data_IF_918071674170
#
_entry.id   IF_918071674170
#
_cell.length_a   1.000
_cell.length_b   1.000
_cell.length_c   1.000
_cell.angle_alpha   90.00
_cell.angle_beta   90.00
_cell.angle_gamma   90.00
#
_symmetry.space_group_name_H-M   'P 1'
#
loop_
_entity.id
_entity.type
_entity.pdbx_description
1 polymer ?
#
# COMPACT_ATOMS: atom_id res chain seq x y z
N UNK A 1 -30.88 17.08 2.81
CA UNK A 1 -29.81 16.05 2.41
C UNK A 1 -28.60 16.12 2.07
N UNK A 2 -27.42 15.39 3.08
CA UNK A 2 -26.34 15.07 3.02
C UNK A 2 -25.13 13.81 2.93
N UNK A 3 -25.27 13.41 1.97
CA UNK A 3 -24.31 12.50 1.31
C UNK A 3 -23.39 12.84 0.58
N UNK A 4 -22.20 13.49 1.20
CA UNK A 4 -20.87 13.47 0.95
C UNK A 4 -20.17 12.50 1.56
N UNK A 5 -20.09 11.25 0.58
CA UNK A 5 -19.51 10.20 1.53
C UNK A 5 -17.61 10.88 1.31
N UNK A 6 -17.38 9.26 2.26
CA UNK A 6 -16.02 10.09 2.30
C UNK A 6 -14.98 10.08 0.89
N UNK A 7 -15.06 10.19 0.18
CA UNK A 7 -14.46 10.44 -1.09
C UNK A 7 -13.90 11.71 -1.05
N UNK A 8 -14.06 12.66 0.07
CA UNK A 8 -13.20 14.05 0.17
C UNK A 8 -12.06 14.54 0.23
N UNK A 9 -11.63 12.88 1.19
CA UNK A 9 -10.33 13.05 1.07
C UNK A 9 -9.04 12.35 1.58
N UNK A 10 -9.05 11.21 0.37
CA UNK A 10 -8.17 10.50 0.78
C UNK A 10 -6.74 10.90 1.51
N UNK A 11 -6.37 10.52 2.20
CA UNK A 11 -5.09 11.33 3.11
C UNK A 11 -3.84 11.50 2.00
N UNK A 12 -3.50 12.61 1.45
CA UNK A 12 -2.61 13.36 0.52
C UNK A 12 -1.69 12.58 1.16
N UNK A 13 -0.90 12.39 2.46
CA UNK A 13 0.56 11.77 3.35
C UNK A 13 0.03 10.23 2.56
N UNK A 14 -0.91 9.49 2.76
CA UNK A 14 -0.89 8.08 2.35
C UNK A 14 -0.89 7.81 0.91
N UNK A 15 -1.25 8.71 -0.14
CA UNK A 15 -0.61 8.72 -1.39
C UNK A 15 0.52 9.00 -1.30
N UNK A 16 1.19 9.82 -0.98
CA UNK A 16 2.70 9.90 -1.42
C UNK A 16 3.60 8.38 -0.68
N UNK A 17 3.10 8.38 0.62
CA UNK A 17 3.88 6.85 0.88
C UNK A 17 3.57 5.97 -0.36
N UNK A 18 2.83 5.97 -0.81
CA UNK A 18 2.34 4.58 -1.71
C UNK A 18 3.19 5.39 -3.08
N UNK A 19 3.05 6.94 -3.72
CA UNK A 19 4.15 6.87 -4.50
C UNK A 19 5.68 6.73 -3.72
N UNK A 20 5.95 6.62 -2.96
CA UNK A 20 7.43 6.53 -2.29
C UNK A 20 7.71 4.69 -2.66
N UNK A 21 6.57 3.90 -2.45
CA UNK A 21 6.41 2.70 -2.28
C UNK A 21 6.90 1.99 -4.03
N UNK A 22 6.07 3.10 -5.05
CA UNK A 22 6.38 2.56 -6.00
C UNK A 22 7.34 3.04 -6.91
N UNK A 23 8.19 4.30 -6.36
CA UNK A 23 9.41 4.57 -6.70
C UNK A 23 10.37 3.72 -6.66
N UNK A 24 10.71 3.33 -4.95
CA UNK A 24 11.98 2.49 -4.74
C UNK A 24 12.01 0.98 -5.06
N UNK A 25 10.89 0.63 -6.02
CA UNK A 25 11.28 -0.79 -5.92
C UNK A 25 11.67 -1.06 -6.79
N UNK A 26 12.98 -2.13 -7.13
CA UNK A 26 13.89 -1.92 -8.38
C UNK A 26 13.26 -2.83 -9.52
N UNK A 27 11.98 -3.42 -9.37
CA UNK A 27 11.38 -3.92 -10.24
C UNK A 27 9.87 -3.11 -11.02
N UNK A 28 9.60 -3.29 -12.14
CA UNK A 28 7.81 -2.86 -12.16
C UNK A 28 7.15 -3.28 -11.20
N UNK A 29 6.60 -2.04 -10.29
CA UNK A 29 5.49 -2.19 -9.21
C UNK A 29 4.33 -1.63 -9.64
N UNK A 30 2.98 -2.67 -9.83
CA UNK A 30 1.93 -2.55 -10.71
C UNK A 30 0.93 -2.65 -9.04
N UNK A 31 -0.51 -1.36 -8.82
CA UNK A 31 -0.94 -1.52 -8.05
C UNK A 31 -2.19 -2.25 -8.30
N UNK A 32 -2.86 -3.51 -7.58
CA UNK A 32 -4.14 -3.97 -8.14
C UNK A 32 -4.98 -3.78 -5.81
N UNK A 33 -6.32 -3.31 -7.03
CA UNK A 33 -6.94 -3.01 -5.72
C UNK A 33 -8.22 -4.00 -5.23
N UNK A 34 -7.92 -4.86 -4.03
CA UNK A 34 -9.09 -6.21 -3.57
C UNK A 34 -9.70 -4.78 -2.51
N UNK A 35 -10.59 -3.68 -2.73
CA UNK A 35 -11.08 -3.22 -1.46
C UNK A 35 -12.84 -3.13 -2.23
N UNK A 36 -13.90 -3.31 -1.63
CA UNK A 36 -14.95 -3.27 -2.07
C UNK A 36 -15.31 -1.83 -2.79
N UNK A 37 -14.44 -0.93 -2.42
CA UNK A 37 -14.22 0.02 -3.70
C UNK A 37 -13.80 -0.27 -5.27
N UNK A 38 -13.26 -1.21 -5.86
CA UNK A 38 -13.58 -1.71 -6.82
C UNK A 38 -14.71 -1.69 -7.74
N UNK A 39 -15.34 -2.17 -6.23
CA UNK A 39 -17.02 -2.27 -7.47
C UNK A 39 -18.05 -1.68 -7.16
N UNK A 40 -17.89 -0.44 -6.25
CA UNK A 40 -18.55 0.88 -6.60
C UNK A 40 -17.84 1.95 -7.16
N UNK A 41 -16.44 1.91 -7.38
CA UNK A 41 -16.30 2.94 -7.99
C UNK A 41 -15.34 2.31 -9.51
N UNK A 42 -15.73 2.37 -10.71
CA UNK A 42 -15.42 1.61 -11.66
C UNK A 42 -14.20 2.46 -12.66
N UNK A 43 -14.18 3.89 -12.12
CA UNK A 43 -13.63 4.86 -12.24
C UNK A 43 -12.14 5.39 -11.18
N UNK A 44 -12.06 4.21 -10.22
CA UNK A 44 -11.09 4.35 -9.02
C UNK A 44 -9.81 4.50 -9.61
N UNK A 45 -9.16 4.10 -10.42
CA UNK A 45 -7.91 4.48 -10.77
C UNK A 45 -7.62 5.89 -10.91
N UNK A 46 -8.48 6.40 -11.93
CA UNK A 46 -8.81 7.90 -12.30
C UNK A 46 -8.78 9.11 -11.48
N UNK A 47 -9.89 8.39 -10.18
CA UNK A 47 -9.67 9.31 -8.90
C UNK A 47 -8.38 9.36 -8.14
N UNK A 48 -7.83 8.29 -7.70
CA UNK A 48 -6.60 7.79 -7.28
C UNK A 48 -5.89 9.12 -8.34
N UNK A 49 -5.70 8.85 -9.30
CA UNK A 49 -4.65 9.55 -10.19
C UNK A 49 -5.00 11.28 -10.01
N UNK A 50 -5.94 11.71 -9.92
CA UNK A 50 -6.55 13.46 -9.38
C UNK A 50 -6.34 13.14 -8.51
N UNK A 51 -6.01 12.55 -6.88
CA UNK A 51 -5.23 12.77 -5.75
C UNK A 51 -3.90 12.51 -5.68
N UNK A 52 -3.10 12.79 -6.41
CA UNK A 52 -1.85 12.66 -7.16
C UNK A 52 -1.31 11.39 -7.00
N UNK A 53 -1.42 9.70 -7.23
CA UNK A 53 -0.81 8.69 -7.49
C UNK A 53 -0.24 9.03 -8.50
N UNK A 54 1.03 8.32 -8.22
CA UNK A 54 1.68 8.31 -9.71
C UNK A 54 1.66 6.78 -9.77
N UNK A 55 1.97 5.94 -8.90
CA UNK A 55 2.15 4.48 -8.91
C UNK A 55 1.43 4.21 -10.44
N UNK A 56 1.89 2.85 -10.95
CA UNK A 56 1.16 2.33 -12.19
C UNK A 56 0.50 1.13 -11.54
N UNK A 57 -0.98 1.27 -12.06
CA UNK A 57 -1.77 0.02 -12.23
C UNK A 57 -1.89 -1.00 -12.64
N UNK A 58 -1.86 -2.30 -12.82
CA UNK A 58 -1.84 -3.40 -13.42
C UNK A 58 -3.15 -3.13 -14.57
N UNK A 59 -2.98 -3.80 -15.83
CA UNK A 59 -3.60 -3.97 -16.58
C UNK A 59 -5.15 -4.61 -15.92
N UNK A 60 -5.18 -5.46 -15.40
CA UNK A 60 -6.23 -6.15 -14.55
C UNK A 60 -5.98 -5.46 -12.73
N UNK A 61 -6.36 -4.61 -13.21
CA UNK A 61 -6.13 -3.55 -11.69
C UNK A 61 -6.93 -3.78 -10.85
N UNK A 62 -7.91 -4.91 -10.65
CA UNK A 62 -9.19 -5.33 -9.96
C UNK A 62 -8.71 -6.93 -9.69
N UNK A 63 -9.06 -7.37 -8.21
CA UNK A 63 -9.13 -8.51 -7.81
C UNK A 63 -10.65 -8.46 -8.32
N UNK A 64 -11.17 -10.13 -8.63
CA UNK A 64 -12.73 -10.46 -8.81
C UNK A 64 -13.59 -10.51 -7.55
N UNK A 65 -14.59 -10.26 -7.39
CA UNK A 65 -15.38 -10.63 -6.30
C UNK A 65 -15.75 -11.91 -6.05
N UNK A 66 -14.76 -13.33 -5.25
CA UNK A 66 -14.68 -14.51 -5.60
C UNK A 66 -15.74 -14.49 -4.02
N UNK A 67 -16.77 -14.75 -4.96
CA UNK A 67 -17.76 -15.43 -3.33
C UNK A 67 -17.43 -17.44 -3.53
N UNK A 68 -17.32 -17.49 -2.45
CA UNK A 68 -17.01 -18.69 -2.19
C UNK A 68 -18.39 -19.36 -1.67
N UNK A 69 -18.83 -19.92 -2.23
CA UNK A 69 -20.11 -20.95 -2.22
C UNK A 69 -20.12 -21.48 -0.93
N UNK A 70 -19.14 -22.61 -0.61
CA UNK A 70 -18.92 -24.13 0.05
C UNK A 70 -18.37 -23.10 1.69
N UNK A 71 -18.12 -22.36 1.52
CA UNK A 71 -17.21 -21.63 2.64
C UNK A 71 -18.71 -20.37 3.24
N UNK A 72 -19.68 -20.58 2.51
CA UNK A 72 -20.40 -19.57 2.99
C UNK A 72 -19.74 -18.19 3.61
N UNK A 73 -18.33 -17.47 3.49
CA UNK A 73 -17.62 -16.48 3.79
C UNK A 73 -17.10 -16.55 2.22
N UNK A 74 -16.73 -14.84 2.08
CA UNK A 74 -15.44 -14.02 1.33
C UNK A 74 -14.59 -14.02 1.84
N UNK A 75 -13.26 -14.63 2.06
CA UNK A 75 -12.46 -14.37 2.55
C UNK A 75 -11.17 -12.90 1.44
N UNK A 76 -10.58 -12.20 1.51
CA UNK A 76 -10.21 -11.40 0.87
C UNK A 76 -9.13 -12.04 -0.35
N UNK A 77 -8.07 -12.75 0.66
CA UNK A 77 -7.90 -13.97 0.62
C UNK A 77 -7.74 -15.00 -0.75
N UNK A 78 -9.44 -15.14 -0.99
CA UNK A 78 -9.91 -15.56 -2.10
C UNK A 78 -9.74 -14.74 -3.70
N UNK A 79 -10.38 -14.01 -3.19
CA UNK A 79 -10.06 -12.71 -4.41
C UNK A 79 -8.74 -12.80 -4.68
N UNK A 80 -7.83 -12.87 -4.03
CA UNK A 80 -6.46 -12.89 -4.26
C UNK A 80 -6.13 -13.78 -5.07
N UNK A 81 -6.21 -15.32 -4.29
CA UNK A 81 -5.65 -16.54 -5.40
C UNK A 81 -6.40 -16.42 -6.69
N UNK A 82 -8.04 -15.89 -6.74
CA UNK A 82 -8.35 -16.57 -8.11
C UNK A 82 -7.20 -15.00 -9.09
N UNK A 83 -6.96 -14.18 -8.46
CA UNK A 83 -6.46 -12.94 -9.38
C UNK A 83 -5.11 -13.44 -9.68
N UNK A 84 -4.29 -14.06 -8.72
CA UNK A 84 -2.79 -14.73 -9.11
C UNK A 84 -2.78 -15.91 -10.00
N UNK A 85 -4.26 -16.31 -10.23
CA UNK A 85 -4.57 -18.04 -11.08
C UNK A 85 -4.90 -17.36 -12.61
N UNK A 86 -5.39 -16.08 -12.60
CA UNK A 86 -5.31 -15.26 -14.25
C UNK A 86 -4.17 -14.83 -14.31
N UNK A 87 -3.67 -14.14 -13.49
CA UNK A 87 -2.83 -13.40 -13.83
C UNK A 87 -1.36 -13.38 -13.76
N UNK A 88 -0.65 -14.26 -13.03
CA UNK A 88 0.46 -15.08 -12.37
C UNK A 88 0.75 -14.23 -10.82
N UNK A 89 1.51 -14.97 -10.17
CA UNK A 89 2.06 -14.69 -8.81
C UNK A 89 3.28 -13.68 -8.31
N UNK A 90 3.67 -12.36 -8.75
CA UNK A 90 4.51 -11.91 -8.53
C UNK A 90 4.92 -11.77 -6.93
N UNK A 91 6.25 -11.10 -6.82
CA UNK A 91 6.13 -10.66 -5.38
C UNK A 91 5.14 -9.49 -5.04
N UNK A 92 4.62 -9.51 -3.92
CA UNK A 92 3.70 -8.60 -3.54
C UNK A 92 3.49 -8.47 -2.13
N UNK A 93 3.19 -7.39 -1.87
CA UNK A 93 2.68 -6.59 -0.15
C UNK A 93 1.06 -6.62 -0.14
N UNK A 94 0.26 -6.60 0.87
CA UNK A 94 -0.69 -6.30 0.77
C UNK A 94 -1.21 -5.45 1.64
N UNK A 95 -1.46 -4.14 1.52
CA UNK A 95 -2.16 -2.88 2.83
C UNK A 95 -3.63 -3.09 3.15
N UNK A 96 -4.09 -3.66 3.88
CA UNK A 96 -5.44 -3.81 4.23
C UNK A 96 -6.04 -3.51 5.60
N UNK A 97 -7.01 -3.11 5.73
CA UNK A 97 -7.27 -2.66 7.29
C UNK A 97 -8.28 -4.14 7.86
N UNK A 98 -8.53 -5.13 7.31
CA UNK A 98 -8.74 -6.43 7.77
C UNK A 98 -7.96 -7.57 7.51
N UNK A 99 -8.08 -8.53 8.48
CA UNK A 99 -7.29 -9.68 8.65
C UNK A 99 -7.39 -11.31 7.84
N UNK A 100 -8.44 -10.93 6.69
CA UNK A 100 -9.24 -11.89 6.01
C UNK A 100 -8.70 -12.73 4.87
N UNK A 101 -7.31 -12.97 5.13
CA UNK A 101 -6.30 -13.55 4.42
C UNK A 101 -6.02 -14.55 4.59
N UNK A 102 -5.01 -15.52 4.15
CA UNK A 102 -4.51 -17.07 4.34
C UNK A 102 -3.08 -16.96 4.87
N UNK A 103 -2.88 -17.94 5.76
CA UNK A 103 -1.77 -17.65 6.72
C UNK A 103 -0.46 -17.55 5.74
N UNK A 104 -0.40 -17.52 4.60
CA UNK A 104 0.95 -17.29 3.59
C UNK A 104 1.05 -16.23 3.28
N UNK A 105 -0.67 -15.52 2.87
CA UNK A 105 -1.02 -14.45 2.50
C UNK A 105 -0.61 -13.02 3.57
N UNK A 106 -0.73 -13.73 4.73
CA UNK A 106 -0.57 -12.83 5.89
C UNK A 106 1.15 -12.26 6.20
N UNK A 107 1.99 -13.49 5.86
CA UNK A 107 3.59 -12.74 5.95
C UNK A 107 3.67 -12.16 5.04
N UNK A 108 2.59 -11.46 4.03
CA UNK A 108 3.14 -9.97 3.37
C UNK A 108 2.00 -9.02 3.62
N UNK A 109 1.57 -9.36 4.69
CA UNK A 109 -0.35 -8.22 5.10
C UNK A 109 0.62 -7.14 6.22
N UNK A 110 0.10 -6.06 5.70
CA UNK A 110 0.52 -4.94 7.02
C UNK A 110 -0.28 -4.53 6.82
N UNK A 111 -1.46 -4.52 8.27
CA UNK A 111 -2.13 -4.20 8.65
C UNK A 111 -2.48 -2.41 8.91
N UNK A 112 -3.31 -2.17 7.91
CA UNK A 112 -3.63 -0.32 8.00
C UNK A 112 -4.56 -0.43 8.97
N UNK A 113 -4.89 0.73 9.48
CA UNK A 113 -6.29 1.25 10.27
C UNK A 113 -7.12 1.70 9.59
N UNK A 114 -8.62 1.31 9.48
CA UNK A 114 -9.78 1.52 9.09
C UNK A 114 -10.00 3.07 8.94
N UNK A 115 -9.99 4.13 10.04
CA UNK A 115 -10.20 5.13 10.05
C UNK A 115 -9.39 5.84 9.42
N UNK A 116 -7.59 5.98 9.65
CA UNK A 116 -6.50 6.68 9.66
C UNK A 116 -5.93 6.16 8.56
N UNK A 117 -6.11 5.16 7.91
CA UNK A 117 -5.41 4.53 6.93
C UNK A 117 -3.78 4.09 6.78
N UNK A 118 -2.78 4.58 5.81
CA UNK A 118 -1.71 3.79 5.81
C UNK A 118 -0.68 4.77 6.95
N UNK A 119 -0.34 4.49 7.98
CA UNK A 119 0.37 5.04 8.86
C UNK A 119 2.13 4.70 8.83
N UNK A 120 2.80 5.84 8.72
CA UNK A 120 4.06 5.75 9.08
C UNK A 120 4.98 4.62 9.77
N UNK A 121 4.48 3.73 10.18
CA UNK A 121 5.23 2.48 10.67
C UNK A 121 4.84 1.45 9.56
N UNK A 122 3.43 1.64 8.62
CA UNK A 122 2.95 0.75 7.93
C UNK A 122 3.87 0.97 6.42
N UNK A 123 4.22 2.30 6.09
CA UNK A 123 5.22 2.55 5.38
C UNK A 123 6.38 2.20 5.46
N UNK A 124 6.86 2.24 6.63
CA UNK A 124 8.50 1.35 6.98
C UNK A 124 8.24 0.18 6.63
N UNK A 125 7.38 -0.49 7.52
CA UNK A 125 7.15 -2.28 6.83
C UNK A 125 7.53 -2.29 5.43
N UNK A 126 6.29 -2.00 4.70
CA UNK A 126 6.41 -2.07 2.97
C UNK A 126 7.92 -1.32 2.37
N UNK A 127 8.20 -0.52 3.19
CA UNK A 127 9.67 -0.16 2.60
C UNK A 127 10.45 -1.10 2.79
N UNK A 128 10.63 -2.06 4.25
CA UNK A 128 11.26 -3.57 4.74
C UNK A 128 11.70 -4.35 3.80
N UNK A 129 9.62 -4.59 3.22
CA UNK A 129 9.63 -5.70 2.24
C UNK A 129 10.55 -5.29 0.97
N UNK A 130 10.07 -4.21 0.27
CA UNK A 130 10.45 -3.80 -1.25
C UNK A 130 11.83 -3.56 -0.99
N UNK A 131 12.33 -3.49 -0.01
CA UNK A 131 14.42 -3.23 -0.10
C UNK A 131 15.24 -4.77 0.09
N UNK A 132 14.61 -5.37 0.24
CA UNK A 132 15.21 -6.92 1.14
C UNK A 132 15.73 -6.52 2.30
N UNK A 133 14.74 -5.78 3.02
CA UNK A 133 15.62 -5.65 4.90
C UNK A 133 16.50 -4.66 4.43
N UNK A 134 16.56 -3.81 3.83
CA UNK A 134 17.39 -2.26 3.71
C UNK A 134 17.18 -1.23 4.58
N UNK A 135 17.48 -1.30 5.33
CA UNK A 135 17.29 -0.36 6.60
C UNK A 135 17.59 1.40 5.86
N UNK A 136 18.43 1.21 4.97
CA UNK A 136 18.69 2.41 4.60
C UNK A 136 18.21 2.52 3.13
N UNK A 137 17.12 2.36 3.05
CA UNK A 137 15.91 2.89 2.14
C UNK A 137 15.80 3.94 2.07
N UNK A 138 15.54 4.91 2.91
CA UNK A 138 15.61 6.24 2.63
C UNK A 138 16.68 7.07 1.69
N UNK A 139 17.84 6.23 2.07
CA UNK A 139 19.29 6.54 0.66
C UNK A 139 18.54 6.59 -0.68
N UNK A 140 17.68 5.30 -1.20
CA UNK A 140 17.27 5.66 -2.21
C UNK A 140 16.04 6.22 -2.89
N UNK A 141 16.12 7.10 -2.15
CA UNK A 141 14.86 7.71 -2.38
C UNK A 141 15.40 9.49 -2.85
N UNK A 142 16.76 9.40 -2.60
CA UNK A 142 17.97 10.47 -3.23
C UNK A 142 17.46 12.00 -3.25
N UNK A 143 17.20 13.06 -3.85
CA UNK A 143 16.34 14.21 -4.54
C UNK A 143 15.16 14.07 -3.88
N UNK A 144 14.53 13.01 -4.47
CA UNK A 144 12.86 13.06 -4.96
C UNK A 144 11.92 13.15 -2.97
N UNK A 145 13.14 13.08 -2.42
CA UNK A 145 12.18 13.29 -0.72
C UNK A 145 11.66 14.71 -0.76
N UNK A 146 10.67 14.87 0.07
CA UNK A 146 9.68 16.14 0.14
C UNK A 146 10.78 16.61 0.85
N UNK A 147 10.87 18.24 0.58
CA UNK A 147 11.31 19.05 1.22
C UNK A 147 11.32 19.02 2.97
N UNK A 148 10.50 18.81 3.62
CA UNK A 148 9.92 18.36 4.89
C UNK A 148 10.42 17.30 5.76
N UNK A 149 11.04 15.96 5.64
CA UNK A 149 11.07 15.01 6.11
C UNK A 149 12.51 14.83 6.12
N UNK A 150 13.70 15.52 5.78
CA UNK A 150 14.91 15.46 6.39
C UNK A 150 15.21 16.09 8.04
N UNK A 151 14.23 16.88 8.43
CA UNK A 151 14.37 17.56 9.49
C UNK A 151 14.39 16.77 10.96
N UNK A 152 13.61 15.61 10.90
CA UNK A 152 12.85 14.64 11.80
C UNK A 152 14.68 13.64 12.02
N UNK A 153 15.25 13.45 10.94
CA UNK A 153 16.13 12.25 10.99
C UNK A 153 17.18 12.64 11.19
N UNK A 154 17.52 14.34 10.67
CA UNK A 154 19.16 14.28 10.99
C UNK A 154 19.23 14.71 12.56
N UNK A 155 18.50 14.52 13.41
CA UNK A 155 18.55 15.07 14.47
C UNK A 155 18.98 13.59 15.54
N UNK A 156 18.81 12.35 14.97
CA UNK A 156 18.81 11.68 15.66
C UNK A 156 20.23 10.92 15.46
N UNK A 157 20.90 10.99 14.05
CA UNK A 157 22.48 10.88 13.81
C UNK A 157 23.46 11.94 14.33
N UNK A 158 23.64 13.33 14.54
CA UNK A 158 24.23 14.22 14.98
C UNK A 158 24.31 14.35 16.50
N UNK A 159 23.90 13.91 17.74
CA UNK A 159 23.94 13.17 18.93
C UNK A 159 24.57 11.84 19.47
N UNK A 160 25.35 11.36 18.53
CA UNK A 160 26.35 10.51 18.80
C UNK A 160 26.88 11.12 20.55
N UNK A 161 26.36 11.25 21.37
CA UNK A 161 27.01 11.61 22.74
C UNK A 161 27.27 10.27 23.55
N UNK A 162 28.40 9.74 23.33
CA UNK A 162 29.20 8.94 24.04
C UNK A 162 29.36 9.52 25.23
N UNK A 163 28.33 9.59 26.10
CA UNK A 163 28.87 9.62 27.83
C UNK A 163 29.13 8.26 28.55
N UNK A 164 30.04 7.90 28.48
CA UNK A 164 30.76 7.14 29.52
C UNK A 164 32.14 8.26 30.27
#
# INVERSE_FOLDING_TARGET
MQQGGMMESLDPIGIEMINYMCAVSKTPTYIVISSTWRILHPDLPMIFRMLGLRGAFHPKWKTPDAFNKDANRTLRGDDLNQWFDENGKDDYIILDDDEDFYDDQKERLIVTDFDNGISFENFKQAMLLLTDGNEQWWKLLGDNLPTGWLSANKQKTLTGEEHG
#
